data_IF_621173345494
#
_entry.id   IF_621173345494
#
_cell.length_a   1.000
_cell.length_b   1.000
_cell.length_c   1.000
_cell.angle_alpha   90.00
_cell.angle_beta   90.00
_cell.angle_gamma   90.00
#
_symmetry.space_group_name_H-M   'P 1'
#
loop_
_entity.id
_entity.type
_entity.pdbx_description
1 polymer ?
#
# COMPACT_ATOMS: atom_id res chain seq x y z
N UNK A 1 -18.31 -28.95 40.91
CA UNK A 1 -18.66 -29.37 39.68
C UNK A 1 -18.98 -27.84 38.94
N UNK A 2 -18.29 -27.51 37.77
CA UNK A 2 -18.48 -26.48 37.60
C UNK A 2 -17.39 -26.64 36.07
N UNK A 3 -17.10 -27.16 35.04
CA UNK A 3 -16.46 -27.08 34.01
C UNK A 3 -16.69 -25.55 33.69
N UNK A 4 -15.87 -24.50 33.59
CA UNK A 4 -15.61 -23.22 33.10
C UNK A 4 -15.37 -23.32 31.26
N UNK A 5 -16.31 -24.17 30.59
CA UNK A 5 -16.37 -24.22 28.90
C UNK A 5 -15.85 -22.51 28.77
N UNK A 6 -14.77 -22.23 29.00
CA UNK A 6 -14.10 -20.55 28.28
C UNK A 6 -13.65 -21.27 26.62
N UNK A 7 -14.54 -20.46 25.83
CA UNK A 7 -14.79 -19.91 24.95
C UNK A 7 -13.77 -20.88 23.71
N UNK A 8 -13.92 -21.83 23.12
CA UNK A 8 -13.57 -22.08 21.71
C UNK A 8 -12.70 -22.42 20.77
N UNK A 9 -11.16 -21.71 21.23
CA UNK A 9 -10.44 -21.97 20.00
C UNK A 9 -9.27 -22.38 21.01
N UNK A 10 -8.50 -23.26 20.18
CA UNK A 10 -7.55 -23.90 21.05
C UNK A 10 -5.97 -22.77 21.07
N UNK A 11 -4.99 -23.19 22.06
CA UNK A 11 -3.79 -22.38 21.47
C UNK A 11 -3.26 -22.56 19.93
N UNK A 12 -3.14 -23.64 20.28
CA UNK A 12 -2.70 -24.46 18.81
C UNK A 12 -2.81 -23.68 17.79
N UNK A 13 -4.45 -23.46 17.44
CA UNK A 13 -5.07 -22.79 16.49
C UNK A 13 -4.72 -21.30 16.52
N UNK A 14 -4.86 -20.85 17.78
CA UNK A 14 -4.14 -19.06 17.83
C UNK A 14 -2.87 -18.85 17.19
N UNK A 15 -1.84 -20.07 17.61
CA UNK A 15 -0.72 -20.05 17.31
C UNK A 15 -1.04 -19.79 15.75
N UNK A 16 -1.33 -20.97 15.01
CA UNK A 16 -1.27 -21.51 13.81
C UNK A 16 -1.94 -19.65 12.67
N UNK A 17 -3.12 -19.30 13.29
CA UNK A 17 -3.19 -17.73 12.82
C UNK A 17 -2.34 -16.97 12.66
N UNK A 18 -1.71 -17.14 14.01
CA UNK A 18 -0.63 -15.69 14.14
C UNK A 18 0.51 -16.00 13.31
N UNK A 19 0.79 -17.25 13.18
CA UNK A 19 2.14 -17.77 11.76
C UNK A 19 1.27 -16.82 10.65
N UNK A 20 -0.03 -17.52 10.11
CA UNK A 20 -0.35 -16.96 8.89
C UNK A 20 -0.70 -15.35 9.13
N UNK A 21 -1.06 -14.56 10.05
CA UNK A 21 -0.78 -13.26 9.62
C UNK A 21 0.36 -12.71 9.89
N UNK A 22 1.44 -12.91 10.37
CA UNK A 22 2.92 -12.46 10.12
C UNK A 22 3.24 -12.69 8.98
N UNK A 23 2.90 -13.79 8.15
CA UNK A 23 3.02 -13.77 6.75
C UNK A 23 2.65 -12.84 5.88
N UNK A 24 1.11 -13.09 6.15
CA UNK A 24 0.69 -11.79 5.04
C UNK A 24 0.60 -10.42 5.10
N UNK A 25 1.63 -10.38 6.72
CA UNK A 25 2.30 -8.92 6.80
C UNK A 25 3.40 -8.49 5.95
N UNK A 26 4.38 -9.62 5.69
CA UNK A 26 5.54 -9.50 5.07
C UNK A 26 4.93 -9.59 3.92
N UNK A 27 4.09 -10.44 2.91
CA UNK A 27 3.73 -10.11 2.03
C UNK A 27 3.30 -8.48 1.48
N UNK A 28 2.68 -8.31 2.25
CA UNK A 28 1.67 -7.48 1.85
C UNK A 28 2.55 -5.72 2.19
N UNK A 29 3.39 -5.61 2.59
CA UNK A 29 5.05 -5.41 3.37
C UNK A 29 5.98 -4.80 1.77
N UNK A 30 6.34 -6.02 1.05
CA UNK A 30 6.36 -6.37 -0.10
C UNK A 30 6.17 -5.73 -1.29
N UNK A 31 4.43 -5.20 -1.02
CA UNK A 31 3.60 -5.16 -1.92
C UNK A 31 3.71 -3.81 -1.78
N UNK A 32 3.68 -3.09 -0.92
CA UNK A 32 3.75 -1.55 -0.48
C UNK A 32 5.03 -1.05 -1.13
N UNK A 33 6.14 -1.86 -1.14
CA UNK A 33 7.75 -1.79 -1.36
C UNK A 33 7.30 -1.36 -3.21
N UNK A 34 6.73 -2.25 -3.87
CA UNK A 34 6.54 -2.44 -5.10
C UNK A 34 5.95 -1.27 -5.61
N UNK A 35 5.25 -0.51 -4.90
CA UNK A 35 3.68 0.30 -5.39
C UNK A 35 5.05 1.94 -5.41
N UNK A 36 5.54 2.07 -3.98
CA UNK A 36 6.37 2.83 -3.77
C UNK A 36 7.38 2.65 -5.18
N UNK A 37 8.12 1.88 -5.26
CA UNK A 37 9.12 1.32 -6.79
C UNK A 37 8.25 2.16 -7.91
N UNK A 38 6.85 1.93 -8.40
CA UNK A 38 6.05 2.20 -9.43
C UNK A 38 5.89 3.71 -8.99
N UNK A 39 5.80 4.03 -8.52
CA UNK A 39 5.53 5.73 -7.55
C UNK A 39 6.43 6.72 -8.32
N UNK A 40 7.68 5.82 -7.67
CA UNK A 40 9.16 7.01 -7.91
C UNK A 40 9.45 6.94 -9.63
N UNK A 41 9.12 5.63 -10.76
CA UNK A 41 9.12 5.55 -11.65
C UNK A 41 7.92 7.10 -12.11
N UNK A 42 7.07 6.73 -11.73
CA UNK A 42 5.91 7.52 -12.27
C UNK A 42 6.54 8.76 -12.12
N UNK A 43 6.78 9.54 -11.36
CA UNK A 43 7.48 10.85 -10.33
C UNK A 43 8.58 11.50 -11.61
N UNK A 44 9.55 10.27 -12.21
CA UNK A 44 10.84 10.31 -13.00
C UNK A 44 9.69 10.65 -14.23
N UNK A 45 9.24 10.30 -14.43
CA UNK A 45 8.23 10.20 -16.40
C UNK A 45 7.43 11.72 -16.04
N UNK A 46 6.91 12.10 -15.09
CA UNK A 46 6.21 13.43 -14.96
C UNK A 46 7.31 14.33 -15.12
N UNK A 47 8.15 14.37 -14.12
CA UNK A 47 9.27 15.44 -14.71
C UNK A 47 9.68 15.27 -15.54
N UNK A 48 10.07 14.78 -16.27
CA UNK A 48 10.37 14.52 -17.70
C UNK A 48 9.81 15.25 -18.67
N UNK A 49 8.16 14.95 -18.45
CA UNK A 49 7.00 15.42 -19.14
C UNK A 49 7.00 17.52 -19.14
N UNK A 50 7.19 17.61 -17.61
CA UNK A 50 7.05 18.82 -17.13
C UNK A 50 8.18 19.79 -17.61
N UNK A 51 9.83 19.16 -17.82
CA UNK A 51 10.68 19.78 -18.25
C UNK A 51 10.54 19.65 -20.30
N UNK A 52 9.85 19.01 -20.56
CA UNK A 52 9.38 18.83 -22.51
C UNK A 52 8.72 19.80 -22.32
N UNK A 53 7.26 20.19 -21.52
CA UNK A 53 6.37 21.31 -21.87
C UNK A 53 7.02 22.63 -21.53
N UNK A 54 8.54 22.33 -20.80
CA UNK A 54 8.78 23.93 -20.41
C UNK A 54 9.77 24.19 -21.53
N UNK A 55 10.24 23.34 -22.33
CA UNK A 55 11.54 23.61 -23.32
C UNK A 55 9.69 23.85 -24.10
N UNK A 56 8.94 23.87 -24.84
CA UNK A 56 7.89 23.79 -25.75
C UNK A 56 7.35 25.15 -25.42
N UNK A 57 7.05 25.67 -24.58
CA UNK A 57 6.62 27.71 -24.25
C UNK A 57 7.85 27.97 -24.18
N UNK A 58 9.75 27.24 -23.81
CA UNK A 58 10.30 28.41 -24.56
C UNK A 58 10.73 28.58 -25.80
N UNK A 59 10.06 27.79 -26.73
CA UNK A 59 10.30 27.71 -27.93
C UNK A 59 8.96 28.71 -28.80
N UNK A 60 8.29 29.36 -27.61
CA UNK A 60 7.06 29.67 -27.97
C UNK A 60 5.96 29.36 -28.49
N UNK A 61 5.79 27.82 -28.77
CA UNK A 61 4.63 26.92 -28.48
C UNK A 61 3.34 27.51 -27.36
N UNK A 62 2.30 27.33 -28.29
CA UNK A 62 1.05 28.23 -27.70
C UNK A 62 0.40 26.72 -27.24
N UNK A 63 -0.27 26.92 -26.14
CA UNK A 63 -1.08 25.92 -25.44
C UNK A 63 -2.02 24.87 -26.28
N UNK A 64 -2.17 25.20 -27.60
CA UNK A 64 -2.85 24.83 -28.58
C UNK A 64 -2.12 24.17 -29.52
N UNK A 65 -0.68 24.13 -29.63
CA UNK A 65 0.24 23.19 -30.51
C UNK A 65 0.06 21.79 -30.28
N UNK A 66 -0.16 20.83 -31.28
CA UNK A 66 -0.37 19.76 -31.51
C UNK A 66 -0.01 18.57 -29.76
N UNK A 67 1.15 19.23 -30.02
CA UNK A 67 2.84 18.61 -29.62
C UNK A 67 2.54 19.11 -27.82
N UNK A 68 1.97 20.07 -27.67
CA UNK A 68 1.74 20.63 -26.64
C UNK A 68 0.13 20.40 -25.66
N UNK A 69 -0.60 19.85 -26.32
CA UNK A 69 -1.67 18.87 -25.94
C UNK A 69 -1.57 17.53 -25.96
N UNK A 70 -0.49 16.65 -26.07
CA UNK A 70 -0.27 15.50 -26.68
C UNK A 70 0.27 15.68 -25.33
N UNK A 71 1.49 16.41 -24.87
CA UNK A 71 2.72 16.19 -24.20
C UNK A 71 1.15 16.43 -22.42
N UNK A 72 0.66 17.17 -22.62
CA UNK A 72 -0.65 18.05 -21.89
C UNK A 72 -1.07 16.39 -21.01
N UNK A 73 -2.12 16.14 -22.22
CA UNK A 73 -2.70 14.72 -21.89
C UNK A 73 -1.77 13.59 -21.16
N UNK A 74 -0.78 13.41 -21.71
CA UNK A 74 0.57 12.28 -21.09
C UNK A 74 0.39 12.72 -19.41
N UNK A 75 0.92 14.49 -18.75
CA UNK A 75 0.82 14.81 -17.62
C UNK A 75 -0.22 14.31 -17.06
N UNK A 76 -1.09 14.26 -17.48
CA UNK A 76 -2.32 14.60 -16.92
C UNK A 76 -3.15 12.68 -16.61
N UNK A 77 -2.70 11.77 -17.30
CA UNK A 77 -2.55 10.65 -17.48
C UNK A 77 -1.76 9.87 -16.01
N UNK A 78 -0.48 10.33 -16.68
CA UNK A 78 0.86 9.91 -15.14
C UNK A 78 -0.32 10.48 -14.04
N UNK A 79 -0.53 11.33 -13.90
CA UNK A 79 -1.06 12.39 -12.40
C UNK A 79 -2.28 10.77 -12.48
N UNK A 80 -3.12 10.81 -12.71
CA UNK A 80 -4.23 9.91 -12.60
C UNK A 80 -3.39 8.21 -12.15
N UNK A 81 -2.62 8.11 -13.09
CA UNK A 81 -2.12 6.61 -12.69
C UNK A 81 -1.37 6.83 -10.82
N UNK A 82 -0.76 8.14 -10.94
CA UNK A 82 -0.19 8.40 -9.31
C UNK A 82 -1.02 8.16 -8.47
N UNK A 83 -2.14 8.80 -8.63
CA UNK A 83 -3.37 8.70 -7.76
C UNK A 83 -3.87 7.14 -6.90
N UNK A 84 -4.02 6.62 -8.36
CA UNK A 84 -4.38 5.22 -8.02
C UNK A 84 -3.21 4.49 -7.02
N UNK A 85 -2.15 4.39 -7.26
CA UNK A 85 -1.04 4.03 -6.41
C UNK A 85 -1.36 4.54 -5.09
N UNK A 86 -1.13 5.47 -5.19
CA UNK A 86 -1.67 6.41 -3.61
C UNK A 86 -2.50 5.59 -3.06
N UNK A 87 -3.69 5.10 -2.94
CA UNK A 87 -4.44 4.87 -2.67
C UNK A 87 -3.99 3.19 -2.70
N UNK A 88 -4.10 2.53 -3.81
CA UNK A 88 -3.25 1.03 -3.29
C UNK A 88 -2.17 1.08 -2.36
N UNK A 89 -1.29 1.79 -2.22
CA UNK A 89 -0.71 2.15 -0.65
C UNK A 89 -1.48 2.07 0.06
N UNK A 90 -1.81 3.30 0.30
CA UNK A 90 -2.78 3.48 1.41
C UNK A 90 -3.49 2.39 2.15
N UNK A 91 -4.17 1.51 0.63
CA UNK A 91 -5.56 0.76 1.02
C UNK A 91 -4.40 -0.87 2.10
N UNK A 92 -2.90 -1.50 1.25
CA UNK A 92 -2.17 -2.02 1.65
C UNK A 92 -1.34 -1.54 3.13
N UNK A 93 -1.46 -0.58 3.42
CA UNK A 93 -0.73 0.18 5.09
C UNK A 93 -1.96 -0.33 5.65
N UNK A 94 -3.48 -0.16 5.26
CA UNK A 94 -4.41 0.20 6.21
C UNK A 94 -4.43 -1.59 6.42
N UNK A 95 -4.61 -2.49 5.73
CA UNK A 95 -4.16 -4.07 5.92
C UNK A 95 -3.31 -4.54 6.73
N UNK A 96 -1.72 -4.11 6.19
CA UNK A 96 -0.55 -4.36 6.96
C UNK A 96 -1.09 -3.83 8.70
N UNK A 97 -1.44 -2.55 9.14
CA UNK A 97 -1.95 -2.04 10.39
C UNK A 97 -2.93 -2.72 10.67
N UNK A 98 -3.99 -3.46 9.88
CA UNK A 98 -5.12 -4.10 10.68
C UNK A 98 -4.05 -5.54 11.27
N UNK A 99 -3.72 -6.22 10.23
CA UNK A 99 -3.20 -7.42 10.56
C UNK A 99 -2.13 -7.81 11.69
N UNK A 100 -1.51 -6.54 11.92
CA UNK A 100 -0.54 -6.42 13.32
C UNK A 100 -1.19 -6.14 14.45
N UNK A 101 -2.47 -5.11 13.93
CA UNK A 101 -3.49 -5.41 15.11
C UNK A 101 -3.98 -6.70 15.78
N UNK A 102 -4.55 -6.98 15.13
CA UNK A 102 -4.89 -8.46 15.21
C UNK A 102 -4.09 -9.60 15.61
N UNK A 103 -2.52 -9.71 15.30
CA UNK A 103 -1.42 -10.32 15.50
C UNK A 103 -1.54 -10.02 17.27
N UNK A 104 -1.50 -8.82 17.19
CA UNK A 104 -1.25 -8.37 18.86
C UNK A 104 -2.15 -8.91 19.96
N UNK A 105 -3.46 -8.52 19.38
CA UNK A 105 -5.01 -9.48 20.16
C UNK A 105 -4.49 -11.05 20.76
N UNK A 106 -3.93 -11.59 19.20
CA UNK A 106 -4.09 -12.99 19.33
C UNK A 106 -3.00 -13.32 20.45
N UNK A 107 -1.51 -12.59 20.36
CA UNK A 107 -0.80 -12.89 21.63
C UNK A 107 -1.05 -12.23 22.90
N UNK A 108 -1.88 -11.20 23.29
CA UNK A 108 -1.99 -11.15 24.19
C UNK A 108 -3.01 -12.80 24.87
N UNK A 109 -3.85 -12.84 23.95
CA UNK A 109 -4.49 -13.67 24.36
C UNK A 109 -4.00 -15.05 24.79
N UNK A 110 -2.76 -15.52 23.74
CA UNK A 110 -1.87 -16.71 24.42
C UNK A 110 -0.90 -16.35 25.63
N UNK A 111 -0.46 -15.06 25.79
CA UNK A 111 -0.34 -14.85 27.22
C UNK A 111 -0.78 -15.21 28.54
N UNK A 112 -2.34 -14.61 28.65
CA UNK A 112 -3.14 -15.10 29.63
C UNK A 112 -3.38 -16.43 29.56
N UNK A 113 -3.48 -17.09 28.52
CA UNK A 113 -3.53 -18.45 29.07
C UNK A 113 -2.65 -19.27 29.47
N UNK A 114 -1.56 -18.97 29.50
CA UNK A 114 0.01 -19.38 29.88
C UNK A 114 -0.04 -18.94 31.34
N UNK A 115 -0.51 -18.10 32.10
CA UNK A 115 -0.63 -18.21 33.54
C UNK A 115 -1.63 -18.06 34.16
N UNK A 116 -2.56 -19.27 33.61
CA UNK A 116 -3.59 -20.19 34.54
C UNK A 116 -3.14 -21.70 34.65
#
# INVERSE_FOLDING_TARGET
GGAAAGSGVSPLALRAKAGRLARARETLAAEIAQVDDRLRVLDVSLEMWYRRLNAMRRRGLGPGAPEVREARARVEELKALGAVLEREAGDLERQVANAAANLRRIEETLGKNKSD
#
